data_IF_681796122057
#
_entry.id   IF_681796122057
#
_cell.length_a   1.000
_cell.length_b   1.000
_cell.length_c   1.000
_cell.angle_alpha   90.00
_cell.angle_beta   90.00
_cell.angle_gamma   90.00
#
_symmetry.space_group_name_H-M   'P 1'
#
loop_
_entity.id
_entity.type
_entity.pdbx_description
1 polymer ?
#
# COMPACT_ATOMS: atom_id res chain seq x y z
N UNK A 1 19.94 -2.02 -9.64
CA UNK A 1 19.70 -3.56 -10.06
C UNK A 1 19.94 -4.65 -9.00
N UNK A 2 18.47 -5.54 -9.38
CA UNK A 2 17.75 -6.43 -8.59
C UNK A 2 19.64 -7.22 -8.60
N UNK A 3 19.71 -7.53 -6.95
CA UNK A 3 20.40 -8.77 -6.75
C UNK A 3 19.53 -10.17 -6.44
N UNK A 4 20.54 -11.04 -6.79
CA UNK A 4 20.47 -12.48 -7.11
C UNK A 4 19.81 -12.58 -5.19
N UNK A 5 20.65 -12.25 -4.59
CA UNK A 5 20.16 -12.07 -2.88
C UNK A 5 18.75 -11.84 -2.24
N UNK A 6 18.20 -10.94 -2.94
CA UNK A 6 17.25 -10.05 -3.32
C UNK A 6 15.92 -11.01 -3.88
N UNK A 7 16.30 -11.36 -5.08
CA UNK A 7 15.01 -12.51 -4.91
C UNK A 7 14.93 -13.21 -4.79
N UNK A 8 15.93 -14.34 -3.88
CA UNK A 8 15.99 -15.46 -3.32
C UNK A 8 15.65 -15.08 -1.84
N UNK A 9 15.39 -14.14 -1.20
CA UNK A 9 14.34 -13.51 -0.10
C UNK A 9 13.23 -12.99 -0.38
N UNK A 10 12.76 -12.47 -1.42
CA UNK A 10 11.77 -11.88 -2.33
C UNK A 10 10.76 -13.61 -2.06
N UNK A 11 11.36 -14.45 -2.63
CA UNK A 11 10.79 -16.03 -2.61
C UNK A 11 10.52 -16.75 -1.61
N UNK A 12 12.03 -16.37 -0.86
CA UNK A 12 11.35 -17.17 0.75
C UNK A 12 10.20 -16.78 1.11
N UNK A 13 10.23 -15.23 1.32
CA UNK A 13 9.04 -14.81 1.67
C UNK A 13 7.37 -15.10 1.43
N UNK A 14 7.76 -15.32 -0.01
CA UNK A 14 6.40 -15.78 -0.85
C UNK A 14 6.26 -16.82 -0.73
N UNK A 15 7.17 -18.00 -0.76
CA UNK A 15 6.89 -19.44 -0.65
C UNK A 15 6.28 -19.50 0.89
N UNK A 16 6.97 -19.26 1.56
CA UNK A 16 6.65 -19.41 3.27
C UNK A 16 4.97 -19.25 3.25
N UNK A 17 4.49 -17.93 2.96
CA UNK A 17 3.19 -17.72 2.84
C UNK A 17 2.28 -18.56 2.31
N UNK A 18 3.00 -18.24 0.64
CA UNK A 18 1.42 -19.30 -0.05
C UNK A 18 1.87 -21.09 0.46
N UNK A 19 2.84 -21.51 1.21
CA UNK A 19 2.31 -22.70 1.38
C UNK A 19 1.94 -23.09 2.94
N UNK A 20 1.69 -21.72 3.78
CA UNK A 20 1.01 -21.26 5.02
C UNK A 20 -0.67 -21.05 4.05
N UNK A 21 -1.48 -20.54 3.29
CA UNK A 21 -2.37 -20.22 2.46
C UNK A 21 -2.86 -21.54 2.26
N UNK A 22 -2.29 -22.12 1.52
CA UNK A 22 -2.70 -23.32 0.57
C UNK A 22 -2.80 -24.15 1.95
N UNK A 23 -2.21 -25.02 2.49
CA UNK A 23 -2.78 -25.42 3.80
C UNK A 23 -3.90 -25.04 4.44
N UNK A 24 -4.04 -23.99 4.70
CA UNK A 24 -5.54 -23.30 4.97
C UNK A 24 -7.03 -23.43 4.43
N UNK A 25 -6.65 -22.84 2.66
CA UNK A 25 -7.46 -23.13 1.57
C UNK A 25 -8.21 -24.62 1.68
N UNK A 26 -6.50 -25.73 1.56
CA UNK A 26 -7.26 -27.06 1.56
C UNK A 26 -7.99 -27.28 2.60
N UNK A 27 -7.59 -27.04 3.89
CA UNK A 27 -8.02 -27.52 4.89
C UNK A 27 -9.74 -26.81 4.96
N UNK A 28 -9.89 -25.79 4.17
CA UNK A 28 -11.46 -24.80 4.25
C UNK A 28 -12.56 -25.31 2.81
N UNK A 29 -11.34 -25.89 1.63
CA UNK A 29 -12.02 -26.40 0.86
C UNK A 29 -12.74 -27.79 0.43
N UNK A 30 -11.63 -28.86 1.47
CA UNK A 30 -12.33 -30.50 1.84
C UNK A 30 -13.54 -29.83 2.72
N UNK A 31 -13.98 -29.00 3.06
CA UNK A 31 -14.88 -28.76 4.28
C UNK A 31 -16.45 -28.26 3.36
N UNK A 32 -15.93 -28.20 1.94
CA UNK A 32 -17.04 -27.34 1.23
C UNK A 32 -17.20 -28.56 0.25
N UNK A 33 -16.09 -29.39 -0.55
CA UNK A 33 -16.15 -30.14 -1.70
C UNK A 33 -16.95 -31.23 -1.42
N UNK A 34 -18.36 -31.57 -0.58
CA UNK A 34 -19.00 -32.53 -0.22
C UNK A 34 -20.09 -32.91 -1.93
N UNK A 35 -19.48 -31.86 -2.61
CA UNK A 35 -20.42 -32.44 -4.22
C UNK A 35 -19.40 -33.01 -5.16
N UNK A 36 -19.17 -34.25 -5.26
CA UNK A 36 -18.25 -35.33 -6.14
C UNK A 36 -17.61 -34.47 -7.48
N UNK A 37 -17.78 -33.63 -7.46
CA UNK A 37 -17.23 -33.13 -9.15
C UNK A 37 -15.48 -33.15 -8.79
N UNK A 38 -14.70 -34.04 -9.83
CA UNK A 38 -13.21 -33.82 -9.96
C UNK A 38 -13.09 -33.13 -11.02
N UNK A 39 -12.57 -31.84 -10.52
CA UNK A 39 -11.86 -30.96 -11.28
C UNK A 39 -10.22 -31.48 -11.68
N UNK A 40 -9.84 -30.93 -12.40
CA UNK A 40 -8.71 -31.11 -13.51
C UNK A 40 -7.52 -30.24 -12.51
N UNK A 41 -6.94 -30.61 -11.85
CA UNK A 41 -5.86 -30.13 -11.42
C UNK A 41 -4.86 -30.02 -12.23
N UNK A 42 -3.96 -29.22 -13.31
CA UNK A 42 -3.12 -29.62 -14.03
C UNK A 42 -2.09 -28.11 -13.34
N UNK A 43 -0.75 -28.70 -13.04
CA UNK A 43 0.62 -28.10 -12.33
C UNK A 43 0.12 -26.92 -13.51
N UNK A 44 0.49 -25.69 -13.70
CA UNK A 44 1.07 -24.83 -14.12
C UNK A 44 2.82 -24.64 -14.13
N UNK A 45 3.31 -24.04 -14.66
CA UNK A 45 4.78 -24.16 -15.04
C UNK A 45 5.32 -23.17 -13.85
N UNK A 46 4.45 -21.89 -13.84
CA UNK A 46 4.93 -21.38 -12.75
C UNK A 46 4.42 -21.64 -11.35
N UNK A 47 4.87 -21.47 -9.94
CA UNK A 47 4.27 -21.93 -8.66
C UNK A 47 3.48 -20.53 -8.65
N UNK A 48 2.79 -20.49 -7.73
CA UNK A 48 2.32 -19.09 -6.49
C UNK A 48 3.14 -18.33 -6.12
N UNK A 49 4.32 -18.53 -5.38
CA UNK A 49 5.38 -17.79 -4.96
C UNK A 49 6.33 -17.37 -6.36
N UNK A 50 6.28 -18.17 -7.02
CA UNK A 50 7.34 -17.34 -8.41
C UNK A 50 6.34 -16.49 -9.28
N UNK A 51 5.19 -16.34 -9.06
CA UNK A 51 4.75 -15.56 -10.02
C UNK A 51 4.82 -14.26 -8.74
N UNK A 52 4.17 -14.43 -7.80
CA UNK A 52 4.32 -12.83 -6.69
C UNK A 52 6.05 -12.40 -6.95
N UNK A 53 6.77 -13.60 -6.81
CA UNK A 53 8.05 -12.85 -6.51
C UNK A 53 8.79 -12.04 -7.90
N UNK A 54 7.77 -12.76 -8.96
CA UNK A 54 8.43 -11.93 -10.16
C UNK A 54 7.49 -10.95 -10.30
N UNK A 55 6.46 -10.50 -9.91
CA UNK A 55 5.32 -9.04 -9.65
C UNK A 55 6.06 -8.32 -8.66
N UNK A 56 6.66 -8.83 -7.83
CA UNK A 56 7.69 -7.93 -6.52
C UNK A 56 8.75 -7.36 -7.18
N UNK A 57 9.67 -7.87 -7.51
CA UNK A 57 10.74 -8.04 -8.53
C UNK A 57 10.54 -6.85 -9.38
N UNK A 58 9.15 -6.67 -10.11
CA UNK A 58 9.26 -5.95 -11.13
C UNK A 58 9.38 -4.62 -10.85
N UNK A 59 8.28 -4.52 -9.48
CA UNK A 59 8.27 -3.12 -8.69
C UNK A 59 9.70 -2.09 -8.04
N UNK A 60 10.19 -3.30 -7.59
CA UNK A 60 12.21 -2.91 -7.65
C UNK A 60 13.20 -2.93 -8.61
N UNK A 61 12.31 -3.48 -9.72
CA UNK A 61 12.89 -3.05 -10.97
C UNK A 61 13.57 -2.08 -11.68
N UNK A 62 13.95 -1.19 -12.16
CA UNK A 62 13.89 -0.18 -12.61
C UNK A 62 12.96 -0.03 -14.72
N UNK A 63 12.67 -0.73 -14.43
CA UNK A 63 11.68 -1.09 -15.40
C UNK A 63 10.55 -0.47 -15.24
N UNK A 64 10.01 0.14 -16.55
CA UNK A 64 8.49 0.63 -16.85
C UNK A 64 7.28 -0.05 -17.27
N UNK A 65 7.57 -1.01 -17.41
CA UNK A 65 6.85 -2.25 -18.57
C UNK A 65 7.16 -3.65 -17.31
N UNK A 66 5.70 -4.27 -17.56
CA UNK A 66 6.16 -5.83 -16.74
C UNK A 66 6.59 -6.66 -18.15
N UNK A 67 5.69 -6.61 -19.57
CA UNK A 67 6.39 -7.20 -20.51
C UNK A 67 7.61 -6.86 -21.00
N UNK A 68 8.72 -6.15 -20.32
CA UNK A 68 10.27 -6.04 -21.15
C UNK A 68 10.61 -6.71 -19.47
N UNK A 69 10.44 -5.89 -18.69
CA UNK A 69 10.67 -6.75 -17.44
C UNK A 69 10.77 -8.53 -17.83
N UNK A 70 10.06 -8.89 -18.19
CA UNK A 70 9.36 -10.49 -18.19
C UNK A 70 10.27 -11.10 -19.18
N UNK A 71 10.24 -10.45 -20.06
CA UNK A 71 10.90 -10.83 -21.75
C UNK A 71 12.75 -11.17 -21.93
N UNK A 72 12.65 -9.42 -21.18
CA UNK A 72 14.42 -9.28 -21.38
C UNK A 72 15.05 -9.78 -20.10
N UNK A 73 14.22 -9.47 -18.86
CA UNK A 73 15.00 -9.99 -17.66
C UNK A 73 14.94 -11.19 -17.03
N UNK A 74 13.71 -11.81 -17.17
CA UNK A 74 12.88 -12.67 -16.42
C UNK A 74 13.67 -13.90 -17.37
N UNK A 75 13.13 -13.74 -18.06
CA UNK A 75 13.36 -15.39 -19.45
C UNK A 75 15.18 -14.84 -19.87
N UNK A 76 15.87 -14.28 -19.85
CA UNK A 76 17.10 -14.28 -20.31
C UNK A 76 17.75 -14.56 -19.36
N UNK A 77 17.64 -13.90 -17.75
CA UNK A 77 18.74 -13.92 -16.80
C UNK A 77 18.33 -14.92 -15.43
N UNK A 78 16.88 -14.65 -15.71
CA UNK A 78 16.41 -15.84 -14.69
C UNK A 78 15.59 -16.61 -14.64
N UNK A 79 16.04 -17.54 -15.86
CA UNK A 79 15.76 -19.10 -16.17
C UNK A 79 16.18 -19.56 -15.12
N UNK A 80 17.32 -19.67 -14.62
CA UNK A 80 17.91 -20.62 -13.20
C UNK A 80 17.20 -20.81 -12.29
N UNK A 81 16.55 -19.27 -11.94
CA UNK A 81 15.75 -19.55 -10.52
C UNK A 81 14.38 -19.77 -11.09
N UNK A 82 13.96 -20.04 -12.02
CA UNK A 82 12.48 -20.04 -12.36
C UNK A 82 12.74 -21.07 -13.47
N UNK A 83 12.86 -22.78 -13.53
CA UNK A 83 13.59 -23.39 -14.63
C UNK A 83 11.95 -23.34 -15.57
N UNK A 84 10.55 -23.51 -14.96
CA UNK A 84 9.81 -23.54 -15.93
C UNK A 84 8.72 -22.35 -16.41
N UNK A 85 9.95 -21.23 -16.85
CA UNK A 85 9.17 -20.03 -17.35
C UNK A 85 7.76 -20.29 -18.34
N UNK A 86 6.54 -19.08 -18.70
CA UNK A 86 5.53 -19.40 -19.21
C UNK A 86 5.70 -18.59 -20.17
N UNK A 87 5.12 -18.63 -21.50
CA UNK A 87 4.53 -17.39 -22.14
C UNK A 87 4.23 -16.28 -21.73
N UNK A 88 4.33 -14.87 -22.07
CA UNK A 88 3.96 -13.96 -21.27
C UNK A 88 2.54 -13.67 -21.26
N UNK A 89 1.44 -14.06 -22.02
CA UNK A 89 0.53 -14.13 -22.30
C UNK A 89 0.02 -14.88 -21.02
N UNK A 90 0.56 -16.28 -20.67
CA UNK A 90 0.01 -17.78 -20.28
C UNK A 90 0.48 -16.97 -18.67
N UNK A 91 1.76 -15.70 -18.38
CA UNK A 91 1.84 -15.23 -17.13
C UNK A 91 1.09 -14.13 -16.42
N UNK A 92 0.66 -14.06 -17.66
CA UNK A 92 -0.87 -12.21 -17.16
C UNK A 92 -1.81 -13.06 -16.39
N UNK A 93 -2.28 -14.32 -17.18
CA UNK A 93 -3.53 -15.48 -16.76
C UNK A 93 -2.91 -15.54 -15.50
N UNK A 94 -1.59 -16.58 -14.92
CA UNK A 94 -1.36 -16.80 -13.43
C UNK A 94 -1.83 -15.46 -12.91
N UNK A 95 -1.26 -14.56 -13.20
CA UNK A 95 -0.95 -12.91 -12.35
C UNK A 95 -2.72 -12.92 -11.77
N UNK A 96 -3.44 -13.17 -13.08
CA UNK A 96 -5.34 -12.75 -12.25
C UNK A 96 -5.20 -14.05 -11.79
N UNK A 97 -5.36 -15.61 -11.86
CA UNK A 97 -5.43 -16.56 -11.06
C UNK A 97 -4.58 -16.53 -9.44
N UNK A 98 -3.71 -15.77 -9.40
CA UNK A 98 -2.80 -15.76 -7.60
C UNK A 98 -3.18 -14.02 -7.50
N UNK A 99 -3.68 -13.50 -7.66
CA UNK A 99 -4.14 -11.96 -7.45
C UNK A 99 -4.86 -11.58 -5.97
N UNK A 100 -5.68 -13.29 -5.35
CA UNK A 100 -6.11 -13.04 -4.55
C UNK A 100 -4.98 -13.68 -2.93
N UNK A 101 -4.19 -14.51 -3.24
CA UNK A 101 -2.95 -15.04 -2.45
C UNK A 101 -2.01 -13.56 -2.63
N UNK A 102 -1.38 -13.03 -3.18
CA UNK A 102 -0.76 -11.52 -3.37
C UNK A 102 -1.13 -10.47 -2.63
N UNK A 103 -2.77 -10.19 -2.57
CA UNK A 103 -3.59 -9.35 -1.83
C UNK A 103 -3.90 -9.83 -0.44
N UNK A 104 -3.51 -11.12 -0.05
CA UNK A 104 -3.53 -11.72 1.22
C UNK A 104 -1.78 -11.18 1.62
N UNK A 105 -1.10 -11.77 1.16
CA UNK A 105 0.39 -12.16 0.87
C UNK A 105 0.26 -9.98 2.07
N UNK A 106 0.40 -9.07 1.24
CA UNK A 106 0.33 -7.54 1.21
C UNK A 106 -0.09 -7.28 2.15
N UNK A 107 -1.59 -8.22 2.57
CA UNK A 107 -2.40 -7.29 3.58
C UNK A 107 -1.93 -8.12 5.21
N UNK A 108 -1.05 -9.19 5.16
CA UNK A 108 -0.49 -10.19 6.38
C UNK A 108 0.85 -9.68 6.61
N UNK A 109 1.62 -9.44 5.76
CA UNK A 109 3.35 -9.49 5.77
C UNK A 109 3.74 -8.50 5.34
N UNK A 110 3.05 -7.54 4.94
CA UNK A 110 3.41 -6.41 4.30
C UNK A 110 3.29 -5.10 4.69
N UNK A 111 2.42 -5.41 6.25
CA UNK A 111 1.97 -4.21 6.95
C UNK A 111 2.74 -4.23 8.10
N UNK A 112 3.36 -3.25 8.14
CA UNK A 112 3.81 -2.10 9.72
C UNK A 112 3.06 -2.42 10.84
N UNK A 113 3.87 -2.51 12.14
CA UNK A 113 3.18 -2.15 13.73
C UNK A 113 2.42 -1.07 13.81
N UNK A 114 1.60 -0.48 14.47
CA UNK A 114 1.46 0.67 15.05
C UNK A 114 2.53 0.80 16.04
N UNK A 115 2.62 1.98 16.72
CA UNK A 115 4.01 2.50 17.12
C UNK A 115 3.27 3.39 18.59
N UNK A 116 2.09 3.49 18.21
CA UNK A 116 1.61 4.64 18.73
C UNK A 116 1.45 5.92 18.34
N UNK A 117 2.40 6.38 17.32
CA UNK A 117 2.88 7.23 16.50
C UNK A 117 2.06 6.77 15.33
N UNK A 118 1.23 7.49 14.50
CA UNK A 118 0.67 7.50 13.04
C UNK A 118 0.36 9.10 12.15
N UNK A 119 1.04 8.71 10.63
CA UNK A 119 0.64 9.75 9.92
C UNK A 119 -0.54 9.38 9.26
N UNK A 120 -1.10 10.02 8.50
CA UNK A 120 -1.80 10.01 7.80
C UNK A 120 -2.10 10.95 6.77
N UNK A 121 -2.46 10.69 4.97
CA UNK A 121 -2.43 11.28 4.26
C UNK A 121 -2.77 10.40 2.94
N UNK A 122 -3.19 11.20 1.98
CA UNK A 122 -4.02 10.45 0.49
C UNK A 122 -3.39 11.09 -0.45
N UNK A 123 -2.93 10.08 -1.71
CA UNK A 123 -2.15 10.34 -2.68
C UNK A 123 -2.86 10.06 -3.93
N UNK A 124 -3.13 10.87 -4.64
CA UNK A 124 -3.89 10.45 -6.18
C UNK A 124 -3.31 9.38 -7.16
N UNK A 125 -3.89 8.59 -7.60
CA UNK A 125 -3.36 7.92 -8.65
C UNK A 125 -4.37 7.69 -10.12
N UNK A 126 -3.78 8.76 -10.87
CA UNK A 126 -4.46 8.98 -12.71
C UNK A 126 -4.04 7.98 -12.96
N UNK A 127 -5.24 7.15 -13.55
CA UNK A 127 -5.44 6.02 -14.34
C UNK A 127 -5.42 6.77 -16.35
N UNK A 128 -5.50 8.09 -15.96
CA UNK A 128 -5.52 8.66 -17.36
C UNK A 128 -5.94 10.17 -17.48
N UNK A 129 -4.85 10.77 -18.56
CA UNK A 129 -5.16 12.16 -18.63
C UNK A 129 -6.01 12.71 -19.28
N UNK A 130 -6.73 13.78 -18.70
CA UNK A 130 -7.39 14.41 -18.30
C UNK A 130 -8.38 14.28 -19.89
N UNK A 131 -7.57 14.85 -21.23
CA UNK A 131 -8.13 14.90 -22.59
C UNK A 131 -8.95 13.48 -22.98
N UNK A 132 -8.25 12.50 -22.00
CA UNK A 132 -8.71 10.54 -22.56
C UNK A 132 -9.55 10.14 -21.30
N UNK A 133 -10.44 11.26 -20.57
CA UNK A 133 -11.48 10.21 -20.23
C UNK A 133 -12.52 9.94 -20.55
N UNK A 134 -12.86 10.60 -21.48
CA UNK A 134 -13.83 10.30 -22.58
C UNK A 134 -13.78 8.79 -23.04
N UNK A 135 -12.46 8.26 -23.52
CA UNK A 135 -11.89 7.35 -24.04
C UNK A 135 -11.58 6.40 -23.46
N UNK A 136 -11.43 6.12 -22.33
CA UNK A 136 -10.76 5.32 -21.22
C UNK A 136 -12.52 4.17 -20.72
N UNK A 137 -12.21 3.13 -21.61
CA UNK A 137 -12.90 2.15 -21.74
C UNK A 137 -12.59 1.16 -20.19
N UNK A 138 -11.59 1.18 -19.94
CA UNK A 138 -10.92 0.18 -18.93
C UNK A 138 -11.36 0.84 -17.36
N UNK A 139 -11.70 1.88 -17.46
CA UNK A 139 -12.20 2.08 -16.15
C UNK A 139 -13.27 3.15 -16.12
N UNK A 140 -14.19 3.25 -17.09
CA UNK A 140 -15.38 3.21 -17.26
C UNK A 140 -16.24 3.06 -15.69
N UNK A 141 -17.15 4.00 -15.47
CA UNK A 141 -17.97 4.04 -14.17
C UNK A 141 -17.17 3.35 -12.99
N UNK A 142 -15.68 2.74 -12.70
CA UNK A 142 -15.54 3.01 -11.74
C UNK A 142 -14.51 3.76 -11.44
N UNK A 143 -13.50 4.77 -12.04
CA UNK A 143 -13.17 5.44 -11.21
C UNK A 143 -13.64 7.02 -12.04
N UNK A 144 -13.18 8.05 -11.27
CA UNK A 144 -14.18 9.25 -11.31
C UNK A 144 -13.01 10.43 -10.96
N UNK A 145 -13.89 11.75 -11.75
CA UNK A 145 -13.36 12.95 -10.73
C UNK A 145 -12.91 12.89 -9.56
N UNK A 146 -11.76 13.73 -9.22
CA UNK A 146 -11.40 14.02 -7.96
C UNK A 146 -10.41 15.24 -8.27
N UNK A 147 -10.36 16.00 -7.20
CA UNK A 147 -10.09 17.44 -7.03
C UNK A 147 -8.59 17.08 -5.82
N UNK A 148 -7.63 17.75 -6.40
CA UNK A 148 -6.24 17.88 -5.52
C UNK A 148 -5.69 19.28 -5.42
N UNK A 149 -4.99 19.58 -4.89
CA UNK A 149 -3.87 21.21 -5.14
C UNK A 149 -3.65 21.24 -5.81
N UNK A 150 -3.33 20.22 -7.32
CA UNK A 150 -2.26 19.87 -8.48
C UNK A 150 -3.76 20.37 -9.65
N UNK A 151 -4.90 20.18 -9.10
CA UNK A 151 -6.07 20.20 -9.95
C UNK A 151 -7.17 18.94 -10.04
N UNK A 152 -7.96 18.87 -11.05
CA UNK A 152 -8.65 17.56 -11.69
C UNK A 152 -8.15 16.75 -11.55
N UNK A 153 -8.31 15.75 -11.47
CA UNK A 153 -7.46 14.42 -12.17
C UNK A 153 -8.86 13.50 -11.83
N UNK A 154 -8.42 12.05 -12.59
CA UNK A 154 -9.22 11.07 -12.99
C UNK A 154 -8.81 9.70 -12.95
N UNK A 155 -9.38 9.52 -12.19
CA UNK A 155 -8.67 7.82 -10.90
C UNK A 155 -8.61 7.80 -9.27
N UNK A 156 -7.88 7.27 -8.72
CA UNK A 156 -8.45 7.19 -7.47
C UNK A 156 -7.38 7.61 -6.84
N UNK A 157 -7.59 7.38 -5.32
CA UNK A 157 -6.81 7.83 -3.93
C UNK A 157 -6.69 6.87 -3.21
N UNK A 158 -5.09 6.91 -2.85
CA UNK A 158 -4.60 5.51 -2.00
C UNK A 158 -4.60 6.73 -0.81
N UNK A 159 -5.25 6.30 0.12
CA UNK A 159 -5.16 6.58 1.45
C UNK A 159 -4.04 5.84 2.39
N UNK A 160 -3.23 6.58 3.06
CA UNK A 160 -2.48 5.48 3.50
C UNK A 160 -2.42 5.94 5.37
N UNK A 161 -1.91 5.13 5.93
CA UNK A 161 -1.21 5.38 7.21
C UNK A 161 -0.35 4.84 7.85
N UNK A 162 1.34 5.51 8.34
CA UNK A 162 2.39 4.99 8.30
C UNK A 162 2.70 5.13 9.81
N UNK A 163 3.68 4.49 10.57
CA UNK A 163 4.14 4.83 11.76
C UNK A 163 5.39 5.76 11.54
N UNK A 164 5.63 5.71 12.85
CA UNK A 164 6.85 6.70 12.68
C UNK A 164 8.67 6.30 12.27
N UNK A 165 8.20 5.07 11.93
CA UNK A 165 9.42 4.06 11.04
C UNK A 165 9.53 4.28 9.62
N UNK A 166 8.21 4.67 9.20
CA UNK A 166 7.56 5.34 7.38
C UNK A 166 7.40 3.96 7.11
N UNK A 167 6.49 2.54 7.87
CA UNK A 167 5.83 1.38 7.72
C UNK A 167 4.69 1.66 7.39
N UNK A 168 4.05 1.19 6.85
CA UNK A 168 2.94 1.00 6.05
C UNK A 168 1.95 0.52 7.03
N UNK A 169 0.70 0.69 7.64
CA UNK A 169 0.29 0.27 8.69
C UNK A 169 -1.09 -0.24 8.23
N UNK A 170 -2.21 0.23 7.47
CA UNK A 170 -3.13 0.65 6.61
C UNK A 170 -3.06 1.14 5.31
N UNK A 171 -3.86 0.77 4.68
CA UNK A 171 -4.02 1.65 3.16
C UNK A 171 -5.48 1.18 2.85
N UNK A 172 -6.30 2.48 1.84
CA UNK A 172 -7.22 1.73 1.60
C UNK A 172 -7.44 2.95 0.83
N UNK A 173 -7.88 1.87 -0.88
CA UNK A 173 -8.12 2.73 -2.28
C UNK A 173 -9.49 2.80 -2.34
N UNK A 174 -10.01 4.30 -2.54
CA UNK A 174 -10.69 4.90 -3.16
C UNK A 174 -10.82 5.25 -4.37
N UNK A 175 -12.67 5.59 -4.69
CA UNK A 175 -12.74 6.79 -5.81
C UNK A 175 -11.98 8.03 -5.62
N UNK A 176 -11.34 8.72 -7.03
CA UNK A 176 -11.03 10.13 -6.89
C UNK A 176 -11.44 10.92 -6.12
N UNK A 177 -13.29 10.89 -6.16
CA UNK A 177 -13.92 11.86 -5.73
C UNK A 177 -14.46 12.22 -3.85
N UNK A 178 -13.60 10.90 -3.46
CA UNK A 178 -13.98 10.42 -2.21
C UNK A 178 -13.48 11.63 -1.27
N UNK A 179 -13.99 12.53 -0.22
CA UNK A 179 -12.91 13.06 0.61
C UNK A 179 -12.21 12.51 2.00
N UNK A 180 -10.89 13.14 2.36
CA UNK A 180 -9.74 12.64 3.17
C UNK A 180 -10.66 12.31 4.17
N UNK A 181 -11.59 13.25 4.76
CA UNK A 181 -12.60 13.18 6.04
C UNK A 181 -13.80 12.53 5.91
N UNK A 182 -14.03 11.20 5.33
CA UNK A 182 -14.77 10.52 5.28
C UNK A 182 -15.13 9.75 6.08
N UNK A 183 -16.14 9.77 7.35
CA UNK A 183 -15.99 8.65 8.19
C UNK A 183 -15.85 7.28 7.99
N UNK A 184 -16.77 6.60 7.20
CA UNK A 184 -15.97 5.08 7.11
C UNK A 184 -14.61 4.84 6.75
N UNK A 185 -14.26 5.63 5.58
CA UNK A 185 -12.82 5.64 5.38
C UNK A 185 -12.33 5.69 6.28
N UNK A 186 -11.57 6.98 7.19
CA UNK A 186 -11.22 6.75 8.66
C UNK A 186 -11.25 5.82 9.27
N UNK A 187 -12.82 5.21 9.91
CA UNK A 187 -13.17 4.08 10.81
C UNK A 187 -12.60 2.70 10.71
N UNK A 188 -12.17 2.52 8.91
CA UNK A 188 -11.62 1.13 8.73
C UNK A 188 -10.05 1.68 8.31
N UNK A 189 -10.06 2.71 7.92
CA UNK A 189 -8.12 2.56 8.49
C UNK A 189 -7.73 2.58 9.76
N UNK A 190 -8.81 3.05 10.71
CA UNK A 190 -8.16 3.48 12.11
C UNK A 190 -8.45 2.15 13.06
N UNK A 191 -9.47 1.22 12.70
CA UNK A 191 -9.88 -0.15 12.91
C UNK A 191 -8.71 -0.95 13.76
N UNK A 192 -7.35 -1.34 13.14
CA UNK A 192 -5.98 -1.42 14.14
C UNK A 192 -5.20 -0.35 14.59
N UNK A 193 -5.51 0.74 14.65
CA UNK A 193 -5.16 2.12 15.39
C UNK A 193 -4.69 2.20 16.87
N UNK A 194 -3.60 2.59 17.32
CA UNK A 194 -3.59 2.81 18.58
C UNK A 194 -2.89 4.25 18.57
N UNK A 195 -3.29 5.09 19.87
CA UNK A 195 -2.38 6.51 20.27
C UNK A 195 -2.68 7.90 19.44
N UNK A 196 -2.06 8.47 18.80
CA UNK A 196 -1.90 9.59 18.14
C UNK A 196 -1.72 9.58 16.42
N UNK A 197 -2.66 10.18 15.85
CA UNK A 197 -3.04 10.14 14.32
C UNK A 197 -2.68 11.36 13.98
N UNK A 198 -1.42 11.58 13.44
CA UNK A 198 -1.48 13.00 12.89
C UNK A 198 -1.90 13.46 10.99
N UNK A 199 -2.66 14.06 10.65
CA UNK A 199 -3.33 14.53 9.33
C UNK A 199 -3.05 16.04 9.22
N UNK A 200 -3.48 16.16 7.95
CA UNK A 200 -3.44 17.71 7.53
C UNK A 200 -4.95 18.15 7.86
N UNK A 201 -4.99 19.22 7.18
CA UNK A 201 -6.56 20.01 7.53
C UNK A 201 -7.79 19.61 6.51
N UNK A 202 -7.49 18.22 5.51
CA UNK A 202 -8.19 17.74 4.92
C UNK A 202 -8.80 16.56 5.56
N UNK A 203 -8.10 16.05 6.64
CA UNK A 203 -8.96 15.10 7.72
C UNK A 203 -9.22 15.85 9.04
N UNK A 204 -9.86 17.48 9.13
CA UNK A 204 -10.99 17.59 9.77
C UNK A 204 -11.89 16.58 9.89
N UNK A 205 -12.47 16.25 10.82
CA UNK A 205 -14.05 15.43 10.51
C UNK A 205 -14.49 16.27 11.59
N UNK A 206 -15.90 15.83 11.61
CA UNK A 206 -17.09 15.89 12.90
C UNK A 206 -16.88 15.82 14.24
N UNK A 207 -17.58 16.30 14.83
CA UNK A 207 -17.04 15.85 16.36
C UNK A 207 -17.93 14.40 16.59
N UNK A 208 -18.99 14.08 16.61
CA UNK A 208 -19.50 12.48 16.82
C UNK A 208 -17.84 11.36 16.19
N UNK A 209 -17.37 11.66 14.57
CA UNK A 209 -16.21 10.89 14.48
C UNK A 209 -14.80 11.16 15.24
N UNK A 210 -14.55 12.32 15.60
CA UNK A 210 -13.54 12.52 16.73
C UNK A 210 -13.61 11.64 18.07
N UNK A 211 -14.80 12.10 18.30
CA UNK A 211 -15.24 10.71 19.90
C UNK A 211 -15.21 9.59 19.58
N UNK A 212 -15.63 9.06 18.35
CA UNK A 212 -15.57 7.28 17.99
C UNK A 212 -14.35 7.28 17.67
N UNK A 213 -13.41 7.79 17.22
CA UNK A 213 -11.53 7.27 16.51
C UNK A 213 -11.45 7.60 18.51
N UNK A 214 -11.01 8.64 19.38
CA UNK A 214 -10.70 8.90 20.70
C UNK A 214 -11.23 7.43 21.58
N UNK A 215 -12.70 7.00 21.24
CA UNK A 215 -12.93 5.65 22.10
C UNK A 215 -12.69 4.35 21.90
N UNK A 216 -12.12 4.27 20.22
CA UNK A 216 -11.05 3.58 19.82
C UNK A 216 -9.87 3.41 20.66
N UNK A 217 -9.52 4.37 20.81
CA UNK A 217 -7.77 4.87 21.52
C UNK A 217 -7.18 5.51 20.20
N UNK A 218 -7.79 6.10 19.45
CA UNK A 218 -7.43 6.92 18.59
C UNK A 218 -7.34 8.28 18.64
N UNK A 219 -6.74 8.98 18.83
CA UNK A 219 -6.02 10.71 19.09
C UNK A 219 -6.11 11.32 17.28
N UNK A 220 -6.59 11.67 17.10
CA UNK A 220 -6.78 12.70 15.64
C UNK A 220 -6.20 13.95 16.29
N UNK A 221 -5.09 14.58 15.58
CA UNK A 221 -4.56 15.79 15.52
C UNK A 221 -4.02 15.98 14.15
N UNK A 222 -4.32 17.88 14.00
CA UNK A 222 -4.78 17.87 12.48
C UNK A 222 -4.04 19.48 12.69
N UNK A 223 -3.81 20.00 11.70
CA UNK A 223 -3.29 21.85 11.67
C UNK A 223 -4.91 22.33 12.08
N UNK A 224 -4.59 23.73 13.01
CA UNK A 224 -5.74 24.48 13.23
C UNK A 224 -5.89 25.46 11.77
N UNK A 225 -7.51 25.32 11.53
CA UNK A 225 -7.90 26.76 10.48
C UNK A 225 -7.49 27.67 10.97
N UNK A 226 -7.71 28.89 10.40
CA UNK A 226 -7.53 30.27 10.66
C UNK A 226 -8.69 30.76 11.35
N UNK A 227 -10.13 30.28 11.05
CA UNK A 227 -11.54 30.76 11.31
C UNK A 227 -12.25 29.49 12.82
N UNK A 228 -10.85 28.83 13.10
CA UNK A 228 -11.34 27.50 14.18
C UNK A 228 -10.85 28.40 15.82
N UNK A 229 -11.83 28.25 16.51
CA UNK A 229 -11.13 28.35 17.78
C UNK A 229 -9.44 27.57 18.51
N UNK A 230 -8.86 28.57 18.93
CA UNK A 230 -7.33 27.77 19.66
C UNK A 230 -7.45 27.12 20.27
N UNK A 231 -7.02 25.70 19.87
CA UNK A 231 -6.79 24.98 21.15
C UNK A 231 -5.35 24.54 21.32
N UNK A 232 -5.25 24.29 22.45
CA UNK A 232 -4.05 24.50 23.51
C UNK A 232 -3.84 22.88 22.48
N UNK A 233 -2.44 23.07 22.15
CA UNK A 233 -1.87 21.63 21.57
C UNK A 233 -0.19 21.75 22.05
N UNK A 234 0.62 20.53 22.80
CA UNK A 234 1.59 20.19 23.35
C UNK A 234 2.78 20.65 21.89
N UNK A 235 3.78 21.07 22.71
CA UNK A 235 4.73 21.46 21.69
C UNK A 235 5.54 20.10 21.11
N UNK A 236 4.98 19.13 21.97
CA UNK A 236 5.38 17.13 20.88
C UNK A 236 4.32 17.34 19.90
N UNK A 237 3.40 17.62 19.74
CA UNK A 237 2.32 17.51 18.55
C UNK A 237 2.69 18.67 17.49
N UNK A 238 2.79 19.61 17.97
CA UNK A 238 2.97 20.65 16.86
C UNK A 238 4.34 20.03 15.79
N UNK A 239 5.50 19.72 16.99
CA UNK A 239 6.72 18.76 16.38
C UNK A 239 6.59 18.01 14.97
N UNK A 240 5.32 16.88 15.57
CA UNK A 240 4.51 16.11 14.51
C UNK A 240 4.46 16.27 13.38
N UNK A 241 3.60 17.57 13.55
CA UNK A 241 2.97 18.10 12.55
C UNK A 241 3.39 18.68 11.43
N UNK A 242 4.98 18.84 11.93
CA UNK A 242 5.91 19.38 10.80
C UNK A 242 7.05 18.42 10.41
N UNK A 243 7.38 17.20 11.28
CA UNK A 243 7.54 16.45 10.51
C UNK A 243 6.62 15.39 9.42
N UNK A 244 5.49 15.44 9.55
CA UNK A 244 4.48 15.24 8.58
C UNK A 244 4.81 14.50 7.07
N UNK A 245 6.42 15.47 6.61
CA UNK A 245 7.02 15.04 5.22
C UNK A 245 7.14 14.41 5.06
N UNK A 246 7.49 13.08 5.91
CA UNK A 246 7.73 11.80 6.25
C UNK A 246 6.56 11.19 5.37
N UNK A 247 5.62 10.74 5.36
CA UNK A 247 4.55 10.52 4.73
C UNK A 247 4.56 11.13 3.21
N UNK A 248 4.83 12.24 2.88
CA UNK A 248 4.76 12.57 1.72
C UNK A 248 5.73 12.06 1.08
N UNK A 249 7.21 12.02 1.55
CA UNK A 249 8.51 11.20 1.01
C UNK A 249 7.98 9.76 0.61
N UNK A 250 7.36 8.94 1.26
CA UNK A 250 6.50 7.67 1.34
C UNK A 250 5.61 7.60 0.31
N UNK A 251 4.72 8.93 0.08
CA UNK A 251 3.76 8.90 -1.08
C UNK A 251 4.79 8.88 -2.09
N UNK A 252 5.89 9.66 -2.40
CA UNK A 252 6.75 9.89 -3.46
C UNK A 252 7.28 8.76 -3.81
N UNK A 253 8.08 7.72 -2.80
CA UNK A 253 8.45 6.62 -3.23
C UNK A 253 7.77 5.53 -3.62
N UNK A 254 6.76 5.54 -3.26
CA UNK A 254 5.65 4.80 -3.66
C UNK A 254 5.51 4.80 -5.76
N UNK A 255 4.60 6.48 -6.21
CA UNK A 255 5.19 7.05 -7.23
C UNK A 255 6.38 6.61 -7.95
N UNK A 256 7.20 7.06 -7.33
CA UNK A 256 8.79 7.40 -8.04
C UNK A 256 9.43 5.85 -8.11
N UNK A 257 9.59 5.33 -7.01
CA UNK A 257 10.72 4.18 -6.96
C UNK A 257 9.60 2.62 -6.89
N UNK A 258 9.01 2.73 -6.83
CA UNK A 258 7.89 1.38 -6.45
C UNK A 258 6.87 1.94 -8.17
N UNK A 259 6.89 2.89 -9.00
CA UNK A 259 6.23 3.05 -9.72
C UNK A 259 4.87 2.70 -9.93
N UNK A 260 3.77 2.79 -8.73
CA UNK A 260 2.81 1.85 -8.65
C UNK A 260 1.57 3.35 -9.26
N UNK A 261 1.98 4.57 -9.97
CA UNK A 261 1.17 5.39 -10.95
C UNK A 261 1.36 5.02 -12.27
N UNK A 262 0.88 4.43 -13.68
CA UNK A 262 1.22 4.23 -14.26
C UNK A 262 -0.62 4.77 -15.39
N UNK A 263 -0.64 5.53 -17.01
CA UNK A 263 -1.90 5.10 -17.14
C UNK A 263 -2.20 3.46 -18.65
N UNK A 264 -1.42 2.72 -18.68
CA UNK A 264 -1.27 2.00 -19.49
C UNK A 264 -1.44 0.44 -18.84
N UNK A 265 -2.86 0.92 -17.55
CA UNK A 265 -3.81 -0.18 -17.58
C UNK A 265 -4.64 -0.97 -18.32
N UNK A 266 -4.90 -2.11 -18.74
CA UNK A 266 -5.37 -3.00 -19.61
C UNK A 266 -6.86 -3.68 -18.89
N UNK A 267 -6.64 -4.05 -17.48
CA UNK A 267 -7.37 -4.44 -17.00
C UNK A 267 -7.57 -3.66 -15.29
N UNK A 268 -9.36 -3.84 -14.72
CA UNK A 268 -9.23 -3.22 -13.36
C UNK A 268 -7.95 -4.08 -12.56
N UNK A 269 -8.51 -5.74 -12.67
CA UNK A 269 -7.65 -6.78 -11.90
C UNK A 269 -6.13 -6.79 -11.91
N UNK A 270 -5.34 -6.35 -13.14
CA UNK A 270 -4.21 -5.97 -13.48
C UNK A 270 -3.81 -4.38 -12.77
N UNK A 271 -4.92 -3.57 -12.71
CA UNK A 271 -4.54 -2.33 -11.77
C UNK A 271 -4.07 -2.75 -10.32
N UNK A 272 -4.91 -3.48 -9.80
CA UNK A 272 -5.07 -3.66 -8.45
C UNK A 272 -3.63 -4.51 -8.12
N UNK A 273 -3.31 -5.80 -8.88
CA UNK A 273 -2.42 -6.45 -9.12
C UNK A 273 -1.05 -5.28 -9.15
N UNK A 274 -0.88 -4.52 -9.81
CA UNK A 274 0.18 -3.53 -10.06
C UNK A 274 0.27 -2.86 -8.66
N UNK A 275 -0.69 -2.41 -8.34
CA UNK A 275 -1.06 -1.50 -6.93
C UNK A 275 -0.41 -2.23 -5.74
N UNK A 276 -1.13 -3.71 -5.52
CA UNK A 276 -0.24 -4.45 -4.20
C UNK A 276 1.26 -4.50 -4.78
N UNK A 277 1.55 -5.03 -5.55
CA UNK A 277 3.03 -5.70 -5.89
C UNK A 277 3.82 -4.27 -5.47
N UNK A 278 3.16 -3.40 -5.63
CA UNK A 278 3.98 -2.20 -5.67
C UNK A 278 4.34 -1.90 -4.25
N UNK A 279 3.43 -2.14 -3.76
CA UNK A 279 2.97 -1.61 -2.00
C UNK A 279 4.09 -2.86 -1.23
N UNK A 280 4.03 -4.32 -1.43
CA UNK A 280 5.06 -5.13 -1.39
C UNK A 280 6.22 -5.07 -1.81
N UNK A 281 6.45 -4.53 -2.71
CA UNK A 281 8.01 -3.71 -3.23
C UNK A 281 8.90 -2.67 -2.46
N UNK A 282 7.94 -1.88 -1.69
CA UNK A 282 7.73 -0.70 -0.84
C UNK A 282 8.35 -1.08 0.63
N UNK A 283 7.35 -2.19 0.77
CA UNK A 283 7.68 -2.66 2.33
C UNK A 283 9.38 -3.85 2.64
N UNK A 284 9.28 -4.17 0.95
CA UNK A 284 10.94 -4.93 1.22
C UNK A 284 11.98 -3.47 0.74
N UNK A 285 11.83 -2.15 0.18
CA UNK A 285 12.99 -1.54 0.74
C UNK A 285 13.54 -1.32 1.68
N UNK A 286 15.22 -1.63 1.34
CA UNK A 286 15.83 -1.50 2.18
C UNK A 286 16.38 -0.38 2.96
N UNK A 287 16.18 0.99 2.46
CA UNK A 287 15.81 2.05 3.31
C UNK A 287 14.47 3.02 3.11
N UNK A 288 13.97 3.17 4.38
CA UNK A 288 12.34 3.53 4.50
C UNK A 288 13.16 5.18 4.60
N UNK A 289 12.17 6.10 4.57
CA UNK A 289 12.42 7.89 4.98
C UNK A 289 12.33 7.68 6.82
N UNK A 290 12.57 7.43 7.79
CA UNK A 290 12.03 7.29 8.97
C UNK A 290 12.24 9.11 9.24
N UNK A 291 11.75 9.01 10.28
CA UNK A 291 12.34 10.29 11.23
C UNK A 291 13.41 9.84 11.70
N UNK A 292 14.06 10.74 11.78
CA UNK A 292 15.69 10.41 12.48
C UNK A 292 14.86 11.32 14.09
N UNK A 293 15.40 10.71 15.40
CA UNK A 293 14.40 10.53 16.36
C UNK A 293 15.29 10.11 17.51
N UNK A 294 17.10 10.79 17.28
CA UNK A 294 17.57 11.05 18.45
C UNK A 294 16.48 11.72 19.65
N UNK A 295 15.28 10.81 20.18
CA UNK A 295 14.60 11.50 21.43
C UNK A 295 15.69 10.60 22.51
N UNK A 296 16.91 11.18 23.27
CA UNK A 296 17.44 10.89 24.26
C UNK A 296 16.53 11.67 25.51
N UNK A 297 15.29 10.60 25.69
CA UNK A 297 15.00 10.96 26.92
C UNK A 297 16.32 11.07 27.82
N UNK A 298 16.22 12.05 28.56
CA UNK A 298 17.24 12.65 29.38
C UNK A 298 16.79 12.15 30.39
N UNK A 299 16.81 11.24 31.63
CA UNK A 299 15.70 10.42 32.71
C UNK A 299 16.27 11.37 33.77
N UNK A 300 17.50 12.09 33.44
CA UNK A 300 17.92 13.18 34.52
C UNK A 300 17.45 14.42 34.53
N UNK A 301 16.75 14.77 33.76
CA UNK A 301 16.71 16.28 33.72
C UNK A 301 15.13 16.68 34.24
N UNK A 302 14.57 16.91 35.38
CA UNK A 302 13.38 17.27 36.11
C UNK A 302 13.39 18.80 35.32
N UNK A 303 11.97 18.77 34.73
CA UNK A 303 11.29 20.17 34.39
C UNK A 303 11.91 21.14 35.35
N UNK A 304 12.64 22.09 35.27
CA UNK A 304 12.70 23.27 35.41
C UNK A 304 13.23 24.25 34.56
N UNK A 305 11.77 25.22 34.28
CA UNK A 305 11.52 26.24 33.46
C UNK A 305 12.72 27.47 34.33
N UNK A 306 13.35 27.97 33.31
CA UNK A 306 14.25 28.78 33.75
C UNK A 306 13.42 30.11 32.60
N UNK A 307 13.15 31.44 33.37
CA UNK A 307 12.68 32.49 32.59
C UNK A 307 13.49 33.03 31.44
#
# INVERSE_FOLDING_TARGET
MLTLDKITEIFFLADEYCNHFNQHIDQCVVKLNSSGVKTRNKLSGLSQSEVITILICFHLSDYRTLKHFYLDYVCVYLGREFPHLVSYNRFVELQSKYALPLLMFVSTHSLGECTGIAFIDSTRLEVCAKQRIHQNKVFKDIANRGYSTMGWFYGFKLHIVINDKAEIIAFQLTQGSVSDNNTNLLLALCKNLFGKLYGDKGYLVKQAVFEQLFHSGVQLITKIKRNMKNKLMSTFDKLMLRKRSVIECVNDSLKNICQIQHSRHRSISGFIINLYSGLAAYHLLPKKPSIKSQFEFDQTKSLQLSF
#
